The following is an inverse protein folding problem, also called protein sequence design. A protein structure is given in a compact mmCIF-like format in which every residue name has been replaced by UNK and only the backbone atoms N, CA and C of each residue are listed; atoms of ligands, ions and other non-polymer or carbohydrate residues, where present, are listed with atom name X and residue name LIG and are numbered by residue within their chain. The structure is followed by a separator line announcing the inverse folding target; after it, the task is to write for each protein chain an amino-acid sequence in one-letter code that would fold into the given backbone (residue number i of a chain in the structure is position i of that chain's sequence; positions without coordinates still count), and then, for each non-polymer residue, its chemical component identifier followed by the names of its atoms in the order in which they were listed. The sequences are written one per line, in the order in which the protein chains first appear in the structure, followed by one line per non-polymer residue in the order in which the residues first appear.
data_IF_671125372421
#
_entry.id   IF_671125372421
#
_cell.length_a   1.000
_cell.length_b   1.000
_cell.length_c   1.000
_cell.angle_alpha   90.00
_cell.angle_beta   90.00
_cell.angle_gamma   90.00
#
_symmetry.space_group_name_H-M   'P 1'
#
loop_
_entity.id
_entity.type
_entity.pdbx_description
1 polymer ?
#
# COMPACT_ATOMS: atom_id res chain seq x y z
N UNK A 1 -8.10 20.90 14.67
CA UNK A 1 -7.24 21.74 13.61
C UNK A 1 -8.33 22.57 12.84
N UNK A 2 -6.94 23.58 12.79
CA UNK A 2 -7.66 24.42 11.83
C UNK A 2 -7.24 23.87 10.04
N UNK A 3 -8.06 24.11 9.11
CA UNK A 3 -8.00 23.32 7.99
C UNK A 3 -7.39 24.28 7.05
N UNK A 4 -7.54 25.30 6.94
CA UNK A 4 -6.25 26.52 6.55
C UNK A 4 -4.99 26.51 6.98
N UNK A 5 -4.64 26.64 8.00
CA UNK A 5 -2.91 26.28 8.52
C UNK A 5 -2.68 24.77 7.86
N UNK A 6 -3.80 23.75 8.11
CA UNK A 6 -2.93 22.61 7.81
C UNK A 6 -3.18 22.62 6.26
N UNK A 7 -3.81 23.34 5.78
CA UNK A 7 -3.93 23.17 3.99
C UNK A 7 -2.30 24.28 3.50
N UNK A 8 -2.28 25.64 3.77
CA UNK A 8 -0.61 26.33 3.65
C UNK A 8 0.47 25.08 4.22
N UNK A 9 0.50 24.55 5.43
CA UNK A 9 1.71 23.66 5.46
C UNK A 9 1.88 22.24 4.36
N UNK A 10 0.39 21.76 4.47
CA UNK A 10 0.38 21.06 3.57
C UNK A 10 1.07 21.16 2.10
N UNK A 11 0.52 22.40 1.80
CA UNK A 11 0.79 23.02 0.16
C UNK A 11 2.44 23.43 0.30
N UNK A 12 2.86 23.92 1.14
CA UNK A 12 4.53 24.15 1.16
C UNK A 12 5.21 22.68 1.50
N UNK A 13 4.78 21.85 2.14
CA UNK A 13 5.72 20.90 2.06
C UNK A 13 5.62 19.93 1.14
N UNK A 14 4.49 19.93 0.35
CA UNK A 14 4.32 19.26 -0.99
C UNK A 14 5.14 19.73 -2.58
N UNK A 15 5.26 21.06 -2.19
CA UNK A 15 6.08 21.81 -3.37
C UNK A 15 7.61 21.39 -3.15
N UNK A 16 7.54 21.61 -1.53
CA UNK A 16 9.22 21.36 -0.98
C UNK A 16 9.91 19.91 -1.18
N UNK A 17 8.81 19.10 -0.97
CA UNK A 17 9.32 17.36 -0.98
C UNK A 17 8.90 16.37 -2.21
N UNK A 18 7.55 16.88 -3.56
CA UNK A 18 7.16 15.87 -4.07
C UNK A 18 8.06 16.29 -5.51
N UNK A 19 8.72 15.11 -5.97
CA UNK A 19 9.97 16.04 -7.17
C UNK A 19 8.97 16.41 -8.48
N UNK A 20 9.64 17.03 -9.00
CA UNK A 20 8.65 16.89 -10.80
C UNK A 20 8.65 16.13 -11.52
N UNK A 21 9.79 14.85 -11.52
CA UNK A 21 8.76 13.70 -12.14
C UNK A 21 7.81 13.12 -11.43
N UNK A 22 7.42 12.95 -10.57
CA UNK A 22 6.59 12.56 -9.94
C UNK A 22 5.28 13.35 -9.78
N UNK A 23 5.29 14.74 -10.19
CA UNK A 23 4.05 15.42 -10.52
C UNK A 23 3.28 15.22 -12.19
N UNK A 24 2.68 14.00 -12.72
CA UNK A 24 2.51 13.57 -13.80
C UNK A 24 1.22 13.29 -14.03
N UNK A 25 0.25 13.15 -12.76
CA UNK A 25 -1.33 13.21 -12.70
C UNK A 25 -1.37 11.76 -12.87
N UNK A 26 -2.21 11.13 -13.71
CA UNK A 26 -2.73 10.05 -13.77
C UNK A 26 -1.74 8.85 -14.25
N UNK A 27 -1.54 7.54 -13.73
CA UNK A 27 -0.76 6.51 -14.10
C UNK A 27 -1.10 5.39 -14.82
N UNK A 28 -1.02 4.99 -15.83
CA UNK A 28 -1.81 3.64 -16.17
C UNK A 28 -1.38 2.51 -15.12
N UNK A 29 -2.22 1.42 -14.99
CA UNK A 29 -1.97 0.74 -14.11
C UNK A 29 -0.50 0.25 -14.31
N UNK A 30 -0.36 -0.50 -15.81
CA UNK A 30 0.88 -1.37 -16.38
C UNK A 30 1.98 -0.38 -15.98
N UNK A 31 1.99 0.93 -15.89
CA UNK A 31 3.36 1.55 -15.89
C UNK A 31 3.84 2.04 -14.97
N UNK A 32 2.51 1.85 -13.51
CA UNK A 32 2.92 1.87 -12.30
C UNK A 32 4.00 1.26 -11.41
N UNK A 33 3.70 -0.34 -12.17
CA UNK A 33 4.91 -0.91 -11.25
C UNK A 33 6.25 -1.11 -11.59
N UNK A 34 6.74 -0.35 -12.76
CA UNK A 34 7.77 -0.32 -13.22
C UNK A 34 8.26 1.35 -12.40
N UNK A 35 7.28 2.57 -12.67
CA UNK A 35 7.36 4.01 -12.16
C UNK A 35 7.41 3.72 -10.58
N UNK A 36 7.18 2.93 -9.72
CA UNK A 36 7.52 2.86 -8.56
C UNK A 36 8.61 2.36 -7.54
N UNK A 37 9.35 1.80 -8.60
CA UNK A 37 10.56 1.21 -8.79
C UNK A 37 11.74 2.15 -8.93
N UNK A 38 11.28 3.25 -9.33
CA UNK A 38 12.37 4.40 -9.80
C UNK A 38 13.10 4.99 -9.13
N UNK A 39 14.07 5.57 -8.80
CA UNK A 39 14.79 6.02 -7.67
C UNK A 39 14.24 7.20 -7.52
N UNK A 40 13.37 8.56 -8.16
CA UNK A 40 12.90 9.34 -7.73
C UNK A 40 11.06 9.12 -6.98
N UNK A 41 10.84 7.83 -7.48
CA UNK A 41 9.39 7.50 -6.58
C UNK A 41 9.79 6.83 -5.09
N UNK A 42 10.94 6.24 -5.04
CA UNK A 42 11.52 5.74 -3.89
C UNK A 42 12.23 6.78 -2.86
N UNK A 43 12.58 8.03 -3.67
CA UNK A 43 12.68 9.23 -2.59
C UNK A 43 11.53 9.69 -2.41
N UNK A 44 10.47 10.08 -3.18
CA UNK A 44 8.84 10.49 -2.70
C UNK A 44 8.36 9.63 -1.77
N UNK A 45 8.30 8.29 -1.94
CA UNK A 45 7.49 7.46 -0.56
C UNK A 45 8.31 7.64 0.54
N UNK A 46 9.83 7.78 0.21
CA UNK A 46 10.23 7.59 1.54
C UNK A 46 10.26 8.88 2.41
N UNK A 47 9.91 10.19 1.63
CA UNK A 47 9.51 11.33 2.27
C UNK A 47 8.30 11.52 3.04
N UNK A 48 7.50 11.05 2.10
CA UNK A 48 5.91 11.11 2.25
C UNK A 48 5.77 9.69 4.00
N UNK A 49 6.39 8.38 3.29
CA UNK A 49 6.43 8.18 4.48
C UNK A 49 6.88 8.17 6.00
N UNK A 50 8.27 9.11 5.81
CA UNK A 50 8.32 10.04 7.15
C UNK A 50 7.24 11.34 7.49
N UNK A 51 6.33 11.50 6.83
CA UNK A 51 5.07 11.94 7.70
C UNK A 51 4.22 11.18 7.73
N UNK A 52 4.24 9.79 7.73
CA UNK A 52 2.93 8.83 7.60
C UNK A 52 2.10 8.84 5.96
N UNK A 53 1.86 9.53 5.00
CA UNK A 53 1.48 9.96 4.33
C UNK A 53 1.51 9.49 3.08
N UNK A 54 2.03 8.26 3.38
CA UNK A 54 1.52 7.21 2.20
C UNK A 54 0.58 6.31 3.10
N UNK A 55 0.00 6.48 4.10
CA UNK A 55 -1.08 6.29 4.70
C UNK A 55 -1.92 6.82 5.73
N UNK A 56 -2.43 8.22 4.34
CA UNK A 56 -2.95 8.70 5.52
C UNK A 56 -3.46 8.93 7.00
N UNK A 57 -4.63 8.39 6.77
CA UNK A 57 -5.44 7.51 7.55
C UNK A 57 -5.40 6.85 8.62
N UNK A 58 -4.23 6.06 8.30
CA UNK A 58 -3.82 4.48 9.13
C UNK A 58 -3.05 5.43 10.35
N UNK A 59 -3.57 4.78 12.01
CA UNK A 59 -2.91 4.72 12.89
C UNK A 59 -1.32 5.30 13.18
N UNK A 60 -1.09 6.42 13.86
CA UNK A 60 0.04 7.10 13.90
C UNK A 60 1.38 6.05 14.53
N UNK A 61 0.99 5.51 15.66
CA UNK A 61 1.59 4.42 16.33
C UNK A 61 2.52 3.34 15.51
N UNK A 62 1.93 3.16 14.51
CA UNK A 62 2.61 1.97 12.79
C UNK A 62 3.08 3.12 11.82
N UNK A 63 3.30 4.05 12.25
CA UNK A 63 3.80 4.92 11.00
C UNK A 63 2.46 5.77 9.87
N UNK A 64 1.26 5.71 10.56
CA UNK A 64 0.38 6.12 9.45
C UNK A 64 0.08 7.63 9.96
N UNK A 65 -0.29 8.67 9.11
CA UNK A 65 -0.81 10.09 9.24
C UNK A 65 -1.37 10.37 10.08
N UNK A 66 -2.35 9.50 10.66
CA UNK A 66 -3.39 9.42 11.95
C UNK A 66 -4.59 11.14 11.72
N UNK A 67 -4.60 11.10 9.85
CA UNK A 67 -5.22 12.31 9.25
C UNK A 67 -7.19 11.79 9.60
N UNK A 68 -7.79 12.78 9.88
CA UNK A 68 -9.20 12.76 9.96
C UNK A 68 -9.71 12.87 8.44
N UNK A 69 -10.79 12.76 8.31
CA UNK A 69 -11.20 12.65 6.73
C UNK A 69 -11.53 14.26 6.22
N UNK A 70 -11.54 15.21 7.08
CA UNK A 70 -11.32 16.48 6.20
C UNK A 70 -9.72 16.83 6.07
N UNK A 71 -8.68 16.59 6.97
CA UNK A 71 -7.44 16.63 6.33
C UNK A 71 -6.87 15.78 5.35
N UNK A 72 -7.42 14.40 5.17
CA UNK A 72 -7.56 13.63 4.15
C UNK A 72 -7.65 14.54 2.85
N UNK A 73 -8.66 14.55 3.04
CA UNK A 73 -9.37 15.72 1.41
C UNK A 73 -8.16 16.71 1.23
N UNK A 74 -7.91 17.36 2.31
CA UNK A 74 -7.24 18.70 1.91
C UNK A 74 -6.10 18.17 1.36
N UNK A 75 -5.16 16.98 2.16
CA UNK A 75 -4.02 16.20 1.66
C UNK A 75 -4.42 15.92 -0.18
N UNK A 76 -5.26 15.46 -0.06
CA UNK A 76 -5.48 14.83 -1.66
C UNK A 76 -6.16 16.19 -3.07
N UNK A 77 -6.18 17.22 -2.43
CA UNK A 77 -6.63 18.11 -3.21
C UNK A 77 -5.52 18.93 -3.28
N UNK A 78 -4.69 18.88 -2.25
CA UNK A 78 -3.24 20.10 -2.70
C UNK A 78 -1.87 18.73 -3.89
N UNK A 79 -2.47 17.50 -3.86
CA UNK A 79 -1.70 16.74 -4.14
C UNK A 79 -2.65 16.83 -5.52
N UNK A 80 -3.65 16.72 -5.80
CA UNK A 80 -4.38 17.20 -7.20
C UNK A 80 -4.03 17.89 -7.57
N UNK A 81 -3.85 19.25 -7.03
CA UNK A 81 -3.45 20.59 -7.49
C UNK A 81 -2.25 20.78 -8.49
N UNK A 82 -0.89 20.02 -7.73
CA UNK A 82 0.33 19.71 -8.14
C UNK A 82 0.18 18.83 -8.92
N UNK A 83 -0.55 18.10 -9.60
CA UNK A 83 -0.74 16.70 -10.29
C UNK A 83 0.24 15.41 -9.68
N UNK A 84 0.77 15.59 -8.11
CA UNK A 84 1.36 14.47 -7.95
C UNK A 84 0.52 13.19 -8.11
N UNK A 85 1.33 11.93 -8.26
CA UNK A 85 0.95 10.45 -8.30
C UNK A 85 1.24 10.36 -6.32
N UNK A 86 -0.01 9.56 -6.00
CA UNK A 86 0.13 9.00 -4.84
C UNK A 86 1.96 8.42 -4.39
N UNK A 87 2.20 8.47 -3.21
CA UNK A 87 3.47 8.24 -2.57
C UNK A 87 3.82 6.39 -2.63
N UNK A 88 2.72 6.05 -2.45
CA UNK A 88 2.44 4.86 -2.64
C UNK A 88 1.39 4.14 -2.56
N UNK A 89 1.00 2.73 -3.49
CA UNK A 89 0.49 1.89 -3.84
C UNK A 89 0.78 0.52 -3.83
N UNK A 90 -0.40 0.12 -4.31
CA UNK A 90 -0.32 -1.77 -4.30
C UNK A 90 -1.35 -2.33 -3.28
N UNK A 91 -1.26 -3.82 -3.01
CA UNK A 91 -1.64 -4.60 -2.46
C UNK A 91 -1.83 -4.79 -0.82
N UNK A 92 -0.38 -4.35 -0.68
CA UNK A 92 0.08 -4.07 0.85
C UNK A 92 -1.19 -2.95 1.36
N UNK A 93 -1.51 -1.78 0.84
CA UNK A 93 -2.06 -0.29 1.61
C UNK A 93 -3.36 -0.51 0.89
N UNK A 94 -3.70 -1.47 -0.16
CA UNK A 94 -4.87 -1.23 -0.46
C UNK A 94 -6.21 -2.10 0.01
N UNK A 95 -5.11 -3.75 0.13
CA UNK A 95 -5.89 -4.80 1.04
C UNK A 95 -5.45 -5.16 2.19
N UNK A 96 -4.56 -5.75 2.04
CA UNK A 96 -3.82 -6.22 3.62
C UNK A 96 -3.99 -5.82 4.57
N UNK A 97 -3.40 -4.36 4.08
CA UNK A 97 -3.15 -3.73 5.30
C UNK A 97 -4.18 -3.19 6.10
N UNK A 98 -5.06 -2.89 5.44
CA UNK A 98 -6.83 -2.56 5.70
C UNK A 98 -7.24 -4.13 7.02
N UNK A 99 -7.23 -4.83 6.04
CA UNK A 99 -7.60 -6.07 6.72
C UNK A 99 -6.72 -6.62 8.22
N UNK A 100 -5.42 -6.21 7.86
CA UNK A 100 -5.01 -6.52 8.94
C UNK A 100 -5.50 -5.44 10.29
N UNK A 101 -5.24 -4.35 10.06
CA UNK A 101 -5.56 -3.30 10.69
C UNK A 101 -6.81 -3.46 11.26
N UNK A 102 -8.11 -3.99 10.94
CA UNK A 102 -9.36 -4.58 11.18
C UNK A 102 -9.22 -5.55 11.77
N UNK A 103 -8.88 -6.99 11.80
CA UNK A 103 -9.11 -8.21 12.03
C UNK A 103 -8.19 -8.79 12.41
N UNK A 104 -6.55 -8.36 11.86
CA UNK A 104 -5.81 -8.64 12.75
C UNK A 104 -5.00 -8.67 14.14
N UNK A 105 -3.84 -9.04 14.75
CA UNK A 105 -3.88 -9.45 16.26
C UNK A 105 -2.65 -8.42 16.26
N UNK A 106 -2.62 -7.97 17.27
CA UNK A 106 -1.75 -6.65 18.02
C UNK A 106 -0.28 -6.46 17.59
N UNK A 107 0.14 -8.33 17.40
CA UNK A 107 1.53 -8.72 16.83
C UNK A 107 1.78 -8.65 15.37
N UNK A 108 0.47 -9.47 14.94
CA UNK A 108 0.16 -9.14 13.34
C UNK A 108 0.38 -7.33 12.74
N UNK A 109 -0.41 -6.60 13.38
CA UNK A 109 0.02 -5.04 13.04
C UNK A 109 1.08 -4.53 13.83
N UNK A 110 1.70 -4.82 14.53
CA UNK A 110 3.10 -4.26 14.77
C UNK A 110 4.37 -4.69 13.91
N UNK A 111 4.06 -5.97 13.54
CA UNK A 111 5.01 -6.83 12.58
C UNK A 111 4.57 -6.16 10.79
N UNK A 112 3.85 -5.97 10.45
CA UNK A 112 3.48 -5.74 8.97
C UNK A 112 2.64 -4.47 8.88
N UNK A 113 2.41 -3.46 9.53
CA UNK A 113 1.99 -2.22 9.32
C UNK A 113 2.48 -1.36 8.96
N UNK A 114 3.88 -0.85 9.50
CA UNK A 114 5.14 -0.43 9.47
C UNK A 114 5.53 -0.74 8.30
N UNK A 115 6.07 -1.80 8.05
CA UNK A 115 6.58 -1.84 6.78
C UNK A 115 5.95 -1.65 5.33
N UNK A 116 4.96 -2.00 5.79
CA UNK A 116 3.91 -1.42 4.23
C UNK A 116 3.59 0.05 4.32
N UNK A 117 3.59 0.80 5.39
CA UNK A 117 3.53 2.23 5.42
C UNK A 117 4.98 2.86 4.76
N UNK A 118 6.13 1.92 5.07
CA UNK A 118 7.41 2.54 4.83
C UNK A 118 7.95 1.79 3.40
N UNK A 119 7.07 0.46 2.51
CA UNK A 119 7.19 0.43 1.75
C UNK A 119 8.58 -1.00 1.60
N UNK A 120 8.96 -0.68 2.57
CA UNK A 120 9.60 -2.03 2.67
C UNK A 120 9.04 -3.66 2.50
N UNK A 121 8.11 -3.53 2.90
CA UNK A 121 6.88 -4.80 2.25
C UNK A 121 5.93 -4.48 0.93
N UNK A 122 6.40 -5.04 0.19
CA UNK A 122 5.62 -4.88 -1.44
C UNK A 122 4.88 -6.36 -1.32
N UNK A 123 3.37 -6.41 -1.29
CA UNK A 123 2.51 -7.21 -1.27
C UNK A 123 1.84 -7.51 -2.91
N UNK A 124 1.96 -9.04 -3.00
CA UNK A 124 0.94 -9.36 -3.56
C UNK A 124 -0.18 -10.43 -3.45
N UNK A 125 -1.23 -10.67 -4.34
CA UNK A 125 -2.50 -11.23 -3.89
C UNK A 125 -2.59 -12.70 -4.67
N UNK A 126 -2.60 -13.86 -4.02
CA UNK A 126 -2.69 -14.89 -4.71
C UNK A 126 -3.89 -15.96 -4.27
N UNK A 127 -4.58 -15.25 -4.72
CA UNK A 127 -6.10 -15.81 -5.13
C UNK A 127 -6.69 -16.87 -6.07
N UNK A 128 -5.94 -15.94 -7.48
CA UNK A 128 -6.62 -16.97 -8.89
C UNK A 128 -5.74 -17.97 -8.85
N UNK A 129 -6.49 -19.05 -9.16
CA UNK A 129 -5.74 -20.38 -9.73
C UNK A 129 -5.90 -21.29 -10.87
N UNK A 130 -5.70 -22.17 -11.80
CA UNK A 130 -5.65 -22.35 -13.06
C UNK A 130 -7.49 -22.64 -13.63
N UNK A 131 -7.97 -23.20 -12.37
CA UNK A 131 -9.41 -23.73 -12.22
C UNK A 131 -9.90 -22.98 -11.42
N UNK A 132 -9.28 -21.72 -11.23
CA UNK A 132 -10.92 -20.98 -10.18
C UNK A 132 -10.44 -19.31 -10.20
N UNK A 133 -11.14 -18.62 -10.94
CA UNK A 133 -10.70 -17.24 -10.83
C UNK A 133 -12.15 -16.49 -10.49
N UNK A 134 -13.21 -16.62 -11.32
CA UNK A 134 -14.49 -15.69 -10.86
C UNK A 134 -14.98 -16.45 -9.65
N UNK A 135 -14.94 -18.37 -10.28
CA UNK A 135 -15.35 -18.97 -8.97
C UNK A 135 -14.48 -19.54 -8.01
N UNK A 136 -14.16 -18.30 -7.20
CA UNK A 136 -13.49 -18.33 -6.32
C UNK A 136 -13.32 -19.36 -5.28
N UNK A 137 -15.09 -19.84 -5.05
CA UNK A 137 -14.88 -21.30 -4.40
C UNK A 137 -14.73 -22.34 -4.59
N UNK A 138 -13.56 -22.39 -5.98
CA UNK A 138 -13.26 -23.42 -6.95
C UNK A 138 -11.85 -23.72 -6.29
N UNK A 139 -11.25 -22.79 -5.51
CA UNK A 139 -10.06 -23.41 -5.19
C UNK A 139 -8.90 -24.25 -4.38
N UNK A 140 -8.34 -25.20 -5.15
CA UNK A 140 -7.77 -26.86 -4.48
C UNK A 140 -6.38 -25.91 -3.90
N UNK A 141 -5.49 -25.00 -4.02
CA UNK A 141 -4.69 -24.79 -3.48
C UNK A 141 -4.82 -24.81 -1.55
N UNK A 142 -4.29 -25.89 -0.67
CA UNK A 142 -4.25 -26.81 0.88
C UNK A 142 -3.45 -25.96 1.28
N UNK A 143 -3.63 -25.71 2.71
CA UNK A 143 -2.24 -25.99 4.05
C UNK A 143 -2.96 -26.90 4.79
N UNK A 144 -2.33 -27.74 4.84
CA UNK A 144 -2.03 -29.03 5.72
C UNK A 144 -1.18 -28.57 6.97
N UNK A 145 -2.08 -28.51 8.11
CA UNK A 145 -0.80 -28.24 9.26
C UNK A 145 -0.26 -29.81 9.52
N UNK A 146 1.35 -29.53 9.78
CA UNK A 146 2.01 -31.07 10.26
C UNK A 146 2.90 -30.01 11.44
N UNK A 147 2.43 -30.12 12.68
CA UNK A 147 3.01 -30.18 13.85
C UNK A 147 3.04 -28.35 14.24
N UNK A 148 3.56 -27.41 14.26
CA UNK A 148 3.63 -26.02 14.26
C UNK A 148 4.00 -25.04 13.16
N UNK A 149 3.33 -26.16 11.69
CA UNK A 149 3.78 -25.25 10.64
C UNK A 149 2.98 -25.76 9.40
N UNK A 150 2.30 -25.29 8.61
CA UNK A 150 1.38 -25.32 7.22
C UNK A 150 2.33 -26.05 6.12
N UNK A 151 1.90 -26.87 5.46
CA UNK A 151 2.56 -27.41 4.59
C UNK A 151 1.37 -27.16 2.95
N UNK A 152 1.55 -25.97 2.54
CA UNK A 152 0.94 -25.88 1.56
C UNK A 152 1.32 -26.55 -0.10
N UNK A 153 0.48 -26.68 -0.21
CA UNK A 153 0.08 -27.44 -2.26
C UNK A 153 -0.85 -26.65 -2.90
N UNK A 154 0.00 -26.25 -3.90
CA UNK A 154 -0.76 -25.48 -4.93
C UNK A 154 -0.27 -24.81 -5.93
N UNK A 155 -0.84 -23.92 -6.73
CA UNK A 155 -0.51 -23.26 -7.65
C UNK A 155 -1.53 -21.90 -7.74
N UNK A 156 -0.97 -20.64 -8.23
CA UNK A 156 -1.70 -19.32 -7.96
C UNK A 156 -1.24 -19.04 -9.27
N UNK A 157 -1.84 -17.95 -10.43
CA UNK A 157 -1.65 -17.32 -11.15
C UNK A 157 -2.38 -16.09 -11.67
N UNK A 158 -2.42 -15.32 -12.54
CA UNK A 158 -2.28 -14.05 -12.37
C UNK A 158 -2.08 -12.96 -11.22
N UNK A 159 -1.13 -13.63 -10.81
CA UNK A 159 -0.71 -12.54 -9.68
C UNK A 159 0.07 -11.23 -10.05
N UNK A 160 -0.68 -9.91 -10.00
CA UNK A 160 -0.19 -8.99 -10.47
C UNK A 160 0.82 -8.43 -9.38
N UNK A 161 1.80 -7.56 -10.04
CA UNK A 161 3.04 -7.42 -9.34
C UNK A 161 3.81 -8.24 -8.72
N UNK A 162 3.55 -9.43 -8.98
CA UNK A 162 4.48 -10.39 -8.10
C UNK A 162 5.97 -10.60 -8.49
N UNK A 163 6.57 -10.16 -9.49
CA UNK A 163 8.00 -10.42 -10.19
C UNK A 163 8.57 -9.11 -8.84
N UNK A 164 7.95 -8.16 -7.98
CA UNK A 164 8.17 -6.83 -7.65
C UNK A 164 7.74 -7.00 -6.07
N UNK A 165 7.23 -8.11 -5.75
CA UNK A 165 6.59 -8.24 -4.33
C UNK A 165 7.53 -9.15 -3.61
N UNK A 166 7.69 -8.51 -2.26
CA UNK A 166 8.29 -9.96 -1.23
C UNK A 166 7.36 -10.52 -0.44
N UNK A 167 6.21 -10.41 -0.32
CA UNK A 167 5.12 -10.55 0.27
C UNK A 167 4.09 -10.86 -0.46
N UNK A 168 3.34 -12.00 -0.12
CA UNK A 168 2.17 -12.85 -0.47
C UNK A 168 0.69 -12.70 0.28
N UNK A 169 -0.24 -12.27 0.52
CA UNK A 169 -1.17 -12.89 0.75
C UNK A 169 -2.14 -13.72 -0.24
N UNK A 170 -2.85 -15.12 0.18
CA UNK A 170 -2.80 -16.02 -0.14
C UNK A 170 -4.42 -16.72 0.34
N UNK A 171 -5.09 -17.40 -0.51
CA UNK A 171 -6.01 -17.83 -0.04
C UNK A 171 -5.77 -19.50 -0.33
N UNK A 172 -6.01 -20.18 0.63
CA UNK A 172 -5.38 -21.82 0.65
C UNK A 172 -6.46 -22.83 1.82
#
# INVERSE_FOLDING_TARGET
MDLNAFREETRDWLESNCPESMRIGAVHFEDAYELYQTDEAIEWRDRAAAKGWTAPAWPTQYGGGGLGKDEHRVLAEEMARIKAIPPATGMGLAMIGPTILELGTDEQRARHIPKIVSGEAQWCQGYSEPGAGSDLAGLQTKAVLDGDQFIINGQKIWTSGAQYANWMFALV
#
